data_IF_272315114664
#
_entry.id   IF_272315114664
#
_cell.length_a   1.000
_cell.length_b   1.000
_cell.length_c   1.000
_cell.angle_alpha   90.00
_cell.angle_beta   90.00
_cell.angle_gamma   90.00
#
_symmetry.space_group_name_H-M   'P 1'
#
loop_
_entity.id
_entity.type
_entity.pdbx_description
1 polymer ?
#
# COMPACT_ATOMS: atom_id res chain seq x y z
N UNK A 1 2.87 -6.71 44.26
CA UNK A 1 3.58 -7.80 43.24
C UNK A 1 2.28 -7.85 41.72
N UNK A 2 2.95 -7.57 41.28
CA UNK A 2 2.11 -7.41 40.01
C UNK A 2 2.44 -9.58 39.49
N UNK A 3 1.48 -9.50 37.91
CA UNK A 3 1.27 -10.97 37.65
C UNK A 3 1.74 -10.54 36.07
N UNK A 4 2.66 -11.61 35.75
CA UNK A 4 3.42 -12.12 34.39
C UNK A 4 2.49 -11.43 33.25
N UNK A 5 2.87 -11.03 32.48
CA UNK A 5 1.79 -10.89 31.49
C UNK A 5 1.89 -11.59 30.28
N UNK A 6 0.76 -11.65 29.53
CA UNK A 6 0.25 -12.43 28.47
C UNK A 6 1.14 -12.10 27.62
N UNK A 7 2.14 -10.81 26.89
CA UNK A 7 3.29 -11.15 26.08
C UNK A 7 4.46 -11.98 26.64
N UNK A 8 4.67 -11.70 27.68
CA UNK A 8 5.82 -13.03 28.46
C UNK A 8 5.61 -13.73 28.32
N UNK A 9 4.40 -14.25 28.83
CA UNK A 9 4.36 -15.81 29.12
C UNK A 9 4.22 -16.57 27.06
N UNK A 10 4.13 -16.09 26.24
CA UNK A 10 4.26 -16.50 25.01
C UNK A 10 5.40 -17.02 24.59
N UNK A 11 6.30 -16.83 25.19
CA UNK A 11 8.17 -17.42 25.60
C UNK A 11 8.06 -18.79 25.91
N UNK A 12 7.18 -19.09 27.33
CA UNK A 12 7.74 -19.94 28.21
C UNK A 12 6.68 -20.82 27.84
N UNK A 13 5.33 -20.74 27.79
CA UNK A 13 4.29 -21.44 27.71
C UNK A 13 3.75 -22.23 27.03
N UNK A 14 4.01 -23.66 27.22
CA UNK A 14 3.20 -24.55 26.15
C UNK A 14 1.92 -23.92 25.18
N UNK A 15 1.29 -23.32 25.40
CA UNK A 15 -0.15 -23.24 24.94
C UNK A 15 0.13 -22.41 24.26
N UNK A 16 1.28 -21.92 24.30
CA UNK A 16 1.30 -21.00 22.84
C UNK A 16 2.04 -21.34 21.91
N UNK A 17 2.82 -22.42 21.82
CA UNK A 17 3.43 -23.17 21.03
C UNK A 17 2.63 -23.39 19.59
N UNK A 18 3.11 -23.43 18.50
CA UNK A 18 2.47 -23.56 17.03
C UNK A 18 1.76 -24.82 16.71
N UNK A 19 1.05 -25.14 16.23
CA UNK A 19 -0.01 -26.33 15.85
C UNK A 19 0.36 -26.99 15.05
N UNK A 20 1.34 -27.97 15.13
CA UNK A 20 2.37 -28.73 13.52
C UNK A 20 1.23 -29.85 13.28
N UNK A 21 0.66 -30.73 14.13
CA UNK A 21 -0.01 -31.86 13.62
C UNK A 21 -0.43 -32.29 12.22
N UNK A 22 -1.21 -31.45 11.65
CA UNK A 22 -1.82 -31.44 10.28
C UNK A 22 -0.75 -30.60 9.02
N UNK A 23 0.41 -30.79 9.86
CA UNK A 23 1.36 -29.48 8.37
C UNK A 23 1.99 -30.86 7.58
N UNK A 24 2.30 -30.43 6.43
CA UNK A 24 2.94 -31.43 5.60
C UNK A 24 4.10 -31.67 5.07
N UNK A 25 5.06 -30.80 6.45
CA UNK A 25 6.20 -31.06 6.80
C UNK A 25 7.04 -29.69 6.18
N UNK A 26 8.15 -29.08 6.66
CA UNK A 26 8.68 -27.85 6.59
C UNK A 26 9.52 -27.84 4.83
N UNK A 27 8.36 -26.40 4.67
CA UNK A 27 8.55 -25.91 3.00
C UNK A 27 10.53 -25.73 3.06
N UNK A 28 11.09 -26.54 1.85
CA UNK A 28 12.30 -26.02 1.76
C UNK A 28 12.72 -26.63 0.35
N UNK A 29 13.90 -25.62 -0.74
CA UNK A 29 14.25 -26.09 -1.82
C UNK A 29 15.28 -27.26 -1.49
N UNK A 30 15.96 -27.91 -2.19
CA UNK A 30 17.18 -29.40 -2.41
C UNK A 30 18.23 -28.70 -1.48
N UNK A 31 18.73 -29.03 -0.76
CA UNK A 31 20.38 -29.11 0.07
C UNK A 31 21.31 -28.55 -1.22
N UNK A 32 21.91 -27.66 -1.18
CA UNK A 32 23.08 -27.14 -2.09
C UNK A 32 24.02 -29.01 -2.16
N UNK A 33 24.22 -28.96 -3.49
CA UNK A 33 24.84 -30.17 -4.11
C UNK A 33 25.74 -29.82 -4.99
N UNK A 34 26.93 -30.94 -5.07
CA UNK A 34 27.60 -30.49 -6.24
C UNK A 34 26.72 -30.53 -7.72
N UNK A 35 26.10 -30.88 -8.22
CA UNK A 35 24.84 -30.84 -9.03
C UNK A 35 24.38 -29.45 -9.24
N UNK A 36 24.05 -28.80 -8.03
CA UNK A 36 23.32 -27.55 -8.08
C UNK A 36 24.42 -26.56 -8.50
N UNK A 37 25.57 -26.55 -7.65
CA UNK A 37 26.67 -25.60 -7.93
C UNK A 37 26.87 -25.55 -9.03
N UNK A 38 27.30 -26.77 -9.82
CA UNK A 38 28.26 -26.59 -11.23
C UNK A 38 27.01 -27.24 -12.75
N UNK A 39 25.81 -27.45 -12.09
CA UNK A 39 25.37 -28.17 -13.41
C UNK A 39 23.80 -27.60 -13.18
N UNK A 40 22.46 -28.29 -13.51
CA UNK A 40 21.00 -28.23 -13.10
C UNK A 40 21.07 -29.44 -12.49
N UNK A 41 19.61 -29.81 -11.78
CA UNK A 41 18.88 -30.71 -11.65
C UNK A 41 17.79 -30.35 -12.11
N UNK A 42 16.92 -31.63 -12.26
CA UNK A 42 15.00 -31.83 -12.94
C UNK A 42 14.62 -32.49 -11.97
N UNK A 43 13.74 -31.64 -11.50
CA UNK A 43 12.63 -32.52 -10.54
C UNK A 43 11.64 -32.20 -11.10
N UNK A 44 10.63 -33.69 -10.87
CA UNK A 44 9.31 -33.45 -11.23
C UNK A 44 8.37 -33.41 -10.22
N UNK A 45 7.31 -32.10 -10.42
CA UNK A 45 5.89 -31.64 -9.79
C UNK A 45 5.59 -32.50 -9.44
N UNK A 46 5.29 -33.53 -8.44
CA UNK A 46 4.13 -34.62 -8.58
C UNK A 46 2.86 -34.18 -7.89
N UNK A 47 2.54 -33.61 -6.91
CA UNK A 47 1.66 -33.21 -6.56
C UNK A 47 1.76 -31.74 -6.07
N UNK A 48 0.86 -30.69 -6.07
CA UNK A 48 0.30 -29.53 -5.26
C UNK A 48 -0.65 -29.79 -4.03
N UNK A 49 -0.02 -29.67 -2.89
CA UNK A 49 -1.04 -29.86 -1.74
C UNK A 49 -1.22 -28.35 -0.85
N UNK A 50 -2.44 -28.37 -0.26
CA UNK A 50 -2.14 -27.28 1.07
C UNK A 50 -1.70 -27.92 2.41
N UNK A 51 -0.95 -26.76 2.67
CA UNK A 51 -0.27 -26.74 4.08
C UNK A 51 -1.25 -26.22 5.28
N UNK A 52 -2.07 -26.83 6.06
CA UNK A 52 -2.31 -25.93 7.14
C UNK A 52 -1.78 -25.24 8.11
N UNK A 53 -2.41 -24.10 7.99
CA UNK A 53 -1.51 -22.51 8.58
C UNK A 53 -0.72 -21.94 7.79
N UNK A 54 -0.87 -22.31 6.13
CA UNK A 54 0.01 -21.12 5.66
C UNK A 54 -1.03 -21.09 4.40
N UNK A 55 -0.85 -20.07 3.88
CA UNK A 55 -1.51 -19.20 2.52
C UNK A 55 -1.03 -20.10 1.41
N UNK A 56 -0.06 -20.34 1.26
CA UNK A 56 0.86 -20.65 -0.13
C UNK A 56 0.54 -22.04 -0.12
N UNK A 57 0.22 -22.68 -1.09
CA UNK A 57 0.43 -23.75 -1.81
C UNK A 57 1.77 -24.74 -1.52
N UNK A 58 1.88 -25.92 -1.24
CA UNK A 58 2.99 -26.49 -1.56
C UNK A 58 3.55 -27.07 -2.64
N UNK A 59 4.50 -27.28 -3.52
CA UNK A 59 4.77 -28.72 -4.26
C UNK A 59 5.77 -29.39 -4.20
N UNK A 60 4.91 -30.80 -4.35
CA UNK A 60 6.07 -31.99 -3.67
C UNK A 60 6.86 -32.24 -4.93
N UNK A 61 7.96 -31.89 -4.67
CA UNK A 61 9.28 -32.18 -6.02
C UNK A 61 9.41 -33.26 -5.84
N UNK A 62 9.90 -34.38 -6.75
CA UNK A 62 10.11 -35.09 -6.76
C UNK A 62 11.94 -35.16 -7.53
N UNK A 63 12.82 -35.60 -6.83
CA UNK A 63 14.34 -35.69 -7.58
C UNK A 63 14.84 -36.80 -7.25
N UNK A 64 15.84 -37.41 -8.34
CA UNK A 64 16.02 -38.50 -8.07
C UNK A 64 17.68 -38.16 -7.75
N UNK A 65 18.26 -38.64 -7.10
CA UNK A 65 19.08 -38.65 -5.51
C UNK A 65 20.54 -39.13 -6.76
N UNK A 66 21.86 -38.33 -6.72
CA UNK A 66 22.76 -38.13 -7.34
C UNK A 66 23.97 -39.06 -7.15
N UNK A 67 23.77 -39.84 -5.97
CA UNK A 67 24.79 -40.90 -5.00
C UNK A 67 24.24 -42.21 -5.02
N UNK A 68 22.78 -41.93 -4.54
CA UNK A 68 22.23 -43.15 -4.50
C UNK A 68 20.95 -43.54 -5.35
N UNK A 69 20.69 -44.92 -5.93
CA UNK A 69 19.27 -45.37 -6.47
C UNK A 69 18.04 -45.08 -5.44
N UNK A 70 17.44 -43.87 -5.06
CA UNK A 70 16.60 -43.45 -5.15
C UNK A 70 15.93 -42.14 -5.25
N UNK A 71 14.61 -42.00 -4.82
CA UNK A 71 13.68 -40.87 -5.03
C UNK A 71 13.88 -40.10 -3.83
N UNK A 72 14.06 -38.93 -4.00
CA UNK A 72 14.29 -37.91 -2.62
C UNK A 72 13.07 -37.11 -2.74
N UNK A 73 11.95 -36.40 -2.17
CA UNK A 73 11.06 -35.63 -2.02
C UNK A 73 11.34 -34.73 -1.31
N UNK A 74 10.89 -33.20 -1.88
CA UNK A 74 10.79 -32.23 -1.36
C UNK A 74 9.62 -31.12 -1.65
N UNK A 75 9.55 -30.30 -0.53
CA UNK A 75 8.14 -29.57 -0.91
C UNK A 75 8.41 -28.33 -0.72
N UNK A 76 8.60 -27.75 -1.52
CA UNK A 76 8.68 -26.43 -2.62
C UNK A 76 7.28 -25.02 -2.16
N UNK A 77 7.69 -23.94 -2.13
CA UNK A 77 6.49 -23.45 -2.24
C UNK A 77 5.88 -23.36 -3.68
N UNK A 78 5.20 -23.37 -3.53
CA UNK A 78 4.42 -23.59 -5.36
C UNK A 78 4.67 -21.75 -5.84
N UNK A 79 4.65 -21.70 -6.96
CA UNK A 79 4.70 -20.31 -7.91
C UNK A 79 3.05 -20.46 -8.38
N UNK A 80 2.80 -19.11 -8.56
CA UNK A 80 1.92 -18.88 -9.31
C UNK A 80 2.15 -19.77 -11.03
N UNK A 81 1.26 -20.16 -12.05
CA UNK A 81 1.36 -20.80 -12.88
C UNK A 81 2.66 -22.36 -12.67
N UNK A 82 2.79 -22.87 -11.61
CA UNK A 82 2.91 -24.26 -11.52
C UNK A 82 2.05 -25.39 -11.71
N UNK A 83 2.80 -26.38 -12.72
CA UNK A 83 1.39 -27.10 -12.14
C UNK A 83 1.99 -28.54 -12.10
N UNK A 84 1.20 -29.63 -11.74
CA UNK A 84 1.57 -31.17 -11.70
C UNK A 84 2.11 -31.97 -13.23
N UNK A 85 2.92 -32.44 -12.92
CA UNK A 85 4.11 -33.08 -13.89
C UNK A 85 5.05 -31.80 -14.44
N UNK A 86 4.83 -30.81 -14.37
CA UNK A 86 5.72 -30.03 -14.93
C UNK A 86 6.99 -30.39 -14.34
N UNK A 87 8.15 -29.90 -15.02
CA UNK A 87 9.69 -29.93 -14.83
C UNK A 87 10.27 -28.87 -14.21
N UNK A 88 11.09 -29.14 -12.55
CA UNK A 88 11.53 -27.66 -12.00
C UNK A 88 13.10 -28.21 -12.21
N UNK A 89 13.76 -27.13 -12.77
CA UNK A 89 15.26 -27.35 -12.84
C UNK A 89 15.85 -26.24 -11.39
N UNK A 90 16.80 -27.16 -10.78
CA UNK A 90 17.63 -26.48 -9.80
C UNK A 90 18.90 -26.20 -9.88
N UNK A 91 19.75 -25.64 -9.89
CA UNK A 91 21.06 -25.44 -10.39
C UNK A 91 21.79 -23.73 -11.02
N UNK A 92 23.21 -23.87 -11.00
CA UNK A 92 23.35 -22.52 -11.68
C UNK A 92 23.24 -22.15 -13.00
N UNK A 93 23.28 -23.79 -13.84
CA UNK A 93 23.31 -23.79 -15.45
C UNK A 93 21.28 -23.90 -15.32
N UNK A 94 20.51 -23.84 -14.33
CA UNK A 94 19.21 -23.94 -14.82
C UNK A 94 18.88 -22.92 -15.76
N UNK A 95 17.64 -23.12 -16.83
CA UNK A 95 17.28 -22.33 -17.36
C UNK A 95 16.30 -21.06 -16.85
N UNK A 96 15.95 -19.86 -16.89
CA UNK A 96 15.21 -18.97 -16.31
C UNK A 96 13.65 -19.39 -16.89
N UNK A 97 12.93 -19.99 -16.06
CA UNK A 97 11.67 -20.26 -16.01
C UNK A 97 10.86 -20.19 -14.74
N UNK A 98 9.76 -19.86 -14.55
CA UNK A 98 9.14 -20.19 -13.67
C UNK A 98 8.91 -21.22 -12.66
N UNK A 99 8.98 -21.23 -11.36
CA UNK A 99 9.17 -22.26 -10.54
C UNK A 99 10.87 -22.95 -10.71
N UNK A 100 11.22 -22.71 -11.73
CA UNK A 100 12.99 -23.30 -11.37
C UNK A 100 13.79 -22.11 -10.22
N UNK A 101 15.07 -23.20 -9.77
CA UNK A 101 15.64 -22.32 -8.57
C UNK A 101 17.22 -22.12 -9.15
N UNK A 102 17.60 -20.94 -9.42
CA UNK A 102 18.82 -20.00 -9.66
C UNK A 102 19.67 -19.62 -8.46
N UNK A 103 21.05 -19.20 -8.57
CA UNK A 103 21.46 -18.42 -7.91
C UNK A 103 21.29 -16.76 -8.61
N UNK A 104 21.41 -16.33 -7.53
CA UNK A 104 20.86 -14.50 -7.42
C UNK A 104 21.60 -14.13 -8.64
N UNK A 105 23.04 -14.03 -8.61
CA UNK A 105 24.05 -13.58 -9.64
C UNK A 105 23.87 -14.11 -11.14
N UNK A 106 22.75 -15.17 -11.56
CA UNK A 106 22.30 -15.71 -12.50
C UNK A 106 20.92 -15.19 -13.32
N UNK A 107 20.34 -14.18 -12.39
CA UNK A 107 19.25 -14.08 -12.43
C UNK A 107 19.20 -12.25 -13.20
N UNK A 108 18.24 -12.08 -14.29
CA UNK A 108 18.69 -10.38 -14.79
C UNK A 108 17.98 -10.14 -13.80
N UNK A 109 18.20 -8.44 -13.76
CA UNK A 109 17.99 -7.30 -13.13
C UNK A 109 16.23 -7.29 -13.41
N UNK A 110 15.91 -6.67 -12.22
CA UNK A 110 14.14 -7.01 -12.94
C UNK A 110 13.74 -8.15 -12.22
N UNK A 111 14.39 -9.14 -12.71
CA UNK A 111 13.22 -10.76 -11.79
C UNK A 111 12.88 -10.38 -10.79
N UNK A 112 11.18 -10.82 -10.83
CA UNK A 112 10.43 -11.43 -9.55
C UNK A 112 10.84 -12.86 -9.15
N UNK A 113 11.21 -12.84 -8.39
CA UNK A 113 11.53 -13.87 -7.42
C UNK A 113 11.21 -14.08 -5.73
N UNK A 114 11.07 -15.54 -5.87
CA UNK A 114 10.94 -15.74 -4.18
C UNK A 114 11.48 -16.47 -3.43
N UNK A 115 11.02 -17.02 -2.10
CA UNK A 115 11.70 -18.20 -1.63
C UNK A 115 12.95 -17.70 -1.44
N UNK A 116 13.62 -16.83 -1.50
CA UNK A 116 15.12 -16.46 -1.48
C UNK A 116 16.27 -17.02 -0.56
N UNK A 117 17.29 -17.36 -0.12
CA UNK A 117 18.28 -17.44 0.61
C UNK A 117 18.60 -16.61 1.14
N UNK A 118 18.79 -16.37 2.77
CA UNK A 118 19.38 -15.07 3.53
C UNK A 118 21.18 -15.44 3.37
N UNK A 119 21.44 -16.84 3.62
CA UNK A 119 23.11 -17.02 3.41
C UNK A 119 22.42 -18.61 2.49
N UNK A 120 23.78 -18.40 1.92
CA UNK A 120 24.02 -19.60 0.51
C UNK A 120 23.84 -21.00 1.40
N UNK A 121 22.75 -21.87 0.88
CA UNK A 121 22.39 -23.26 1.41
C UNK A 121 21.28 -23.11 2.80
N UNK A 122 20.98 -21.99 3.18
CA UNK A 122 19.67 -22.07 4.01
C UNK A 122 18.65 -22.86 3.79
N UNK A 123 18.23 -22.94 2.54
CA UNK A 123 17.05 -23.73 1.85
C UNK A 123 16.00 -22.90 1.71
N UNK A 124 15.66 -21.11 1.58
CA UNK A 124 14.82 -20.62 1.37
C UNK A 124 14.40 -19.81 2.70
N UNK A 125 14.38 -18.18 2.99
CA UNK A 125 13.92 -17.65 4.32
C UNK A 125 13.13 -16.56 3.85
N UNK A 126 13.44 -15.97 2.61
CA UNK A 126 12.82 -14.41 2.44
C UNK A 126 11.82 -14.87 1.63
N UNK A 127 10.62 -13.68 1.53
CA UNK A 127 9.59 -13.83 0.26
C UNK A 127 9.09 -15.35 0.44
N UNK A 128 8.34 -15.82 1.11
CA UNK A 128 7.83 -16.98 1.43
C UNK A 128 6.11 -17.15 1.43
N UNK A 129 5.84 -15.78 1.98
CA UNK A 129 4.09 -15.58 1.72
C UNK A 129 3.47 -15.69 0.40
N UNK A 130 2.15 -16.08 1.07
CA UNK A 130 1.32 -16.22 -0.52
C UNK A 130 1.15 -14.32 -0.93
N UNK A 131 1.40 -14.50 -2.51
CA UNK A 131 1.22 -13.85 -2.89
C UNK A 131 2.44 -12.24 -2.58
N UNK A 132 3.51 -12.96 -1.79
CA UNK A 132 4.63 -12.01 -2.23
C UNK A 132 5.88 -12.09 -2.87
N UNK A 133 6.31 -11.25 -3.31
CA UNK A 133 7.64 -11.74 -4.41
C UNK A 133 8.82 -10.55 -4.07
N UNK A 134 10.08 -10.69 -4.11
CA UNK A 134 11.22 -10.16 -4.33
C UNK A 134 11.53 -9.73 -5.97
N UNK A 135 12.65 -8.58 -5.81
CA UNK A 135 12.80 -8.13 -7.29
C UNK A 135 14.26 -7.82 -6.84
N UNK A 136 15.00 -8.51 -7.66
CA UNK A 136 16.69 -8.36 -8.58
C UNK A 136 16.57 -6.83 -8.72
N UNK A 137 17.35 -6.00 -7.92
CA UNK A 137 17.59 -4.68 -8.20
C UNK A 137 18.73 -4.49 -9.09
N UNK A 138 19.46 -4.97 -8.84
CA UNK A 138 21.17 -5.17 -9.25
C UNK A 138 22.28 -6.10 -8.85
N UNK A 139 23.51 -6.15 -9.60
CA UNK A 139 24.20 -7.05 -9.00
C UNK A 139 25.61 -5.66 -8.78
N UNK A 140 26.48 -6.32 -7.82
CA UNK A 140 27.61 -5.46 -7.60
C UNK A 140 28.49 -6.22 -9.12
N UNK A 141 29.75 -4.66 -9.22
CA UNK A 141 30.54 -5.00 -10.29
C UNK A 141 31.10 -6.06 -10.00
N UNK A 142 32.11 -6.40 -8.63
CA UNK A 142 32.25 -7.64 -8.25
C UNK A 142 31.83 -8.96 -8.49
N UNK A 143 30.51 -9.05 -9.15
CA UNK A 143 29.39 -10.44 -9.18
C UNK A 143 29.29 -10.89 -7.96
N UNK A 144 29.82 -10.79 -6.77
CA UNK A 144 29.63 -11.69 -5.70
C UNK A 144 28.97 -10.96 -4.88
N UNK A 145 28.07 -9.72 -4.64
CA UNK A 145 26.56 -9.34 -4.40
C UNK A 145 25.39 -9.48 -4.94
N UNK A 146 24.51 -9.38 -4.63
CA UNK A 146 23.50 -9.13 -5.23
C UNK A 146 21.86 -8.34 -4.41
N UNK A 147 22.02 -7.23 -4.83
CA UNK A 147 20.73 -5.88 -3.98
C UNK A 147 19.65 -6.61 -4.42
N UNK A 148 18.73 -7.24 -3.65
CA UNK A 148 17.39 -7.76 -3.96
C UNK A 148 16.10 -6.51 -2.67
N UNK A 149 14.89 -5.96 -3.60
CA UNK A 149 14.15 -5.13 -2.82
C UNK A 149 12.96 -6.31 -1.97
N UNK A 150 12.64 -6.74 -0.96
CA UNK A 150 11.95 -7.25 -0.35
C UNK A 150 10.86 -6.92 -0.21
N UNK A 151 9.55 -7.79 0.04
CA UNK A 151 7.98 -7.20 0.18
C UNK A 151 7.99 -6.59 1.22
N UNK A 152 8.95 -6.12 1.86
CA UNK A 152 8.71 -4.56 2.80
C UNK A 152 9.10 -3.19 2.18
N UNK A 153 9.62 -3.81 0.98
CA UNK A 153 10.18 -2.60 0.60
C UNK A 153 11.64 -2.01 0.72
N UNK A 154 12.16 -2.71 1.95
CA UNK A 154 13.46 -2.55 2.45
C UNK A 154 14.64 -3.07 1.31
N UNK A 155 15.51 -2.79 1.10
CA UNK A 155 16.51 -3.29 0.32
C UNK A 155 17.96 -3.93 0.88
N UNK A 156 18.11 -5.26 0.00
CA UNK A 156 18.98 -5.75 1.16
C UNK A 156 19.85 -6.61 0.11
N UNK A 157 21.21 -6.57 0.81
CA UNK A 157 22.48 -6.87 -0.03
C UNK A 157 22.52 -8.24 0.32
N UNK A 158 22.35 -9.55 -1.03
CA UNK A 158 22.89 -10.76 -0.34
C UNK A 158 24.14 -10.93 -1.28
N UNK A 159 24.47 -12.32 -0.86
CA UNK A 159 25.85 -12.96 -1.63
C UNK A 159 24.68 -13.72 -3.01
N UNK A 160 25.28 -13.02 -4.02
CA UNK A 160 25.24 -13.91 -5.84
C UNK A 160 25.43 -15.42 -5.37
N UNK A 161 25.52 -16.30 -4.90
CA UNK A 161 25.49 -17.53 -4.89
C UNK A 161 24.08 -18.05 -3.66
N UNK A 162 23.30 -17.62 -3.19
CA UNK A 162 22.47 -17.45 -2.38
C UNK A 162 21.16 -18.00 -3.88
N UNK A 163 20.65 -18.65 -3.32
CA UNK A 163 19.54 -19.20 -3.95
C UNK A 163 18.39 -18.87 -4.40
N UNK A 164 16.99 -18.24 -5.32
CA UNK A 164 15.78 -17.82 -5.55
C UNK A 164 15.06 -18.97 -6.37
N UNK A 165 14.11 -18.79 -5.59
CA UNK A 165 13.07 -19.35 -7.50
C UNK A 165 12.56 -18.61 -7.65
N UNK A 166 12.07 -18.26 -8.91
CA UNK A 166 11.63 -17.78 -10.08
C UNK A 166 10.19 -17.16 -9.74
N UNK A 167 9.78 -16.19 -10.05
CA UNK A 167 8.50 -16.33 -10.02
C UNK A 167 7.52 -15.57 -8.49
N UNK A 168 5.94 -15.74 -8.41
CA UNK A 168 5.49 -15.09 -7.12
C UNK A 168 4.82 -16.79 -6.53
N UNK A 169 5.14 -16.75 -5.45
CA UNK A 169 4.07 -17.49 -4.27
C UNK A 169 2.84 -17.80 -4.43
N UNK A 170 2.02 -18.66 -5.07
CA UNK A 170 0.84 -19.32 -5.17
C UNK A 170 -0.58 -18.53 -3.76
N UNK A 171 -1.33 -18.38 -4.37
CA UNK A 171 -2.47 -17.86 -3.24
C UNK A 171 -2.44 -16.38 -3.17
N UNK A 172 -1.86 -15.33 -4.04
CA UNK A 172 -2.14 -14.02 -3.64
C UNK A 172 -3.74 -13.56 -3.45
N UNK A 173 -3.75 -12.27 -3.41
CA UNK A 173 -5.45 -11.50 -2.95
C UNK A 173 -6.01 -12.06 -2.07
N UNK A 174 -5.50 -13.21 -0.91
CA UNK A 174 -6.16 -13.82 0.01
C UNK A 174 -6.65 -13.02 0.96
N UNK A 175 -5.42 -11.31 1.01
CA UNK A 175 -6.34 -10.55 2.43
C UNK A 175 -7.40 -9.33 2.17
N UNK A 176 -7.53 -9.16 0.40
CA UNK A 176 -8.62 -9.08 0.33
C UNK A 176 -9.37 -9.23 0.18
N UNK A 177 -10.24 -10.28 0.58
CA UNK A 177 -11.23 -11.15 0.69
C UNK A 177 -11.12 -10.23 2.64
N UNK A 178 -12.56 -9.74 2.93
CA UNK A 178 -12.62 -9.55 4.78
C UNK A 178 -13.33 -10.80 5.01
N UNK A 179 -12.58 -10.83 6.36
CA UNK A 179 -13.04 -12.24 7.19
C UNK A 179 -14.27 -12.35 7.47
N UNK A 180 -15.44 -10.95 7.83
CA UNK A 180 -16.27 -11.16 7.98
C UNK A 180 -16.58 -11.44 9.76
N UNK A 181 -16.84 -12.76 9.45
CA UNK A 181 -17.25 -13.44 10.87
C UNK A 181 -15.97 -13.93 11.67
N UNK A 182 -16.08 -14.13 13.17
CA UNK A 182 -15.76 -14.07 14.50
C UNK A 182 -14.87 -15.60 14.22
N UNK A 183 -15.86 -16.48 13.79
CA UNK A 183 -15.80 -18.07 13.43
C UNK A 183 -14.84 -18.51 12.10
N UNK A 184 -14.39 -17.58 11.58
CA UNK A 184 -13.45 -17.41 10.70
C UNK A 184 -12.38 -16.95 11.03
N UNK A 185 -12.17 -16.33 12.02
CA UNK A 185 -10.85 -16.11 12.70
C UNK A 185 -10.38 -17.49 13.19
N UNK A 186 -11.72 -17.61 14.21
CA UNK A 186 -11.20 -18.99 15.13
C UNK A 186 -10.52 -20.36 14.08
N UNK A 187 -11.23 -20.48 13.00
CA UNK A 187 -10.53 -21.44 11.81
C UNK A 187 -8.96 -21.09 12.08
N UNK A 188 -9.02 -20.13 11.47
CA UNK A 188 -7.66 -19.00 10.63
C UNK A 188 -6.55 -19.53 11.85
N UNK A 189 -7.24 -19.52 13.16
CA UNK A 189 -5.78 -19.19 14.05
C UNK A 189 -6.20 -20.84 14.95
N UNK A 190 -6.94 -21.39 14.76
CA UNK A 190 -7.01 -22.86 15.43
C UNK A 190 -5.60 -23.78 14.58
N UNK A 191 -5.00 -23.10 13.41
CA UNK A 191 -4.17 -24.01 12.52
C UNK A 191 -2.99 -23.84 12.50
N UNK A 192 -2.78 -22.57 13.55
CA UNK A 192 -1.52 -21.64 13.66
C UNK A 192 -0.52 -21.88 14.89
N UNK A 193 -1.74 -20.80 15.97
CA UNK A 193 -1.27 -21.38 17.15
C UNK A 193 -2.13 -20.35 18.24
N UNK A 194 -2.40 -20.76 19.82
CA UNK A 194 -3.04 -19.91 20.17
C UNK A 194 -3.01 -18.46 20.38
N UNK A 195 -3.26 -17.11 19.35
CA UNK A 195 -3.42 -16.10 19.63
C UNK A 195 -4.57 -15.35 19.45
N UNK A 196 -5.45 -15.84 19.34
CA UNK A 196 -6.51 -15.59 19.33
C UNK A 196 -7.94 -15.87 20.59
N UNK A 197 -8.70 -15.42 20.85
CA UNK A 197 -8.58 -13.97 20.68
C UNK A 197 -7.92 -13.16 21.94
N UNK A 198 -8.12 -11.76 21.45
CA UNK A 198 -7.15 -10.94 21.96
C UNK A 198 -7.84 -9.77 22.70
N UNK A 199 -8.08 -10.27 23.73
CA UNK A 199 -8.47 -8.95 24.94
C UNK A 199 -7.39 -7.71 24.89
N UNK A 200 -8.05 -6.97 25.10
CA UNK A 200 -7.27 -5.55 25.37
C UNK A 200 -7.30 -5.30 26.45
N UNK A 201 -5.85 -4.55 26.58
CA UNK A 201 -4.34 -3.97 27.61
C UNK A 201 -5.46 -3.58 28.93
N UNK A 202 -6.40 -2.83 28.62
CA UNK A 202 -7.22 -1.77 29.45
C UNK A 202 -8.37 -2.21 29.68
N UNK A 203 -8.78 -3.90 29.23
CA UNK A 203 -9.90 -4.07 29.54
C UNK A 203 -9.66 -5.22 31.02
N UNK A 204 -8.13 -4.86 31.09
CA UNK A 204 -7.46 -6.10 32.32
C UNK A 204 -7.27 -5.26 33.73
N UNK A 205 -7.31 -6.24 34.45
CA UNK A 205 -6.92 -5.45 36.07
C UNK A 205 -5.53 -4.77 35.95
N UNK A 206 -5.46 -4.12 36.68
CA UNK A 206 -3.79 -3.69 37.00
C UNK A 206 -2.67 -4.65 37.13
N UNK A 207 -3.02 -6.14 37.82
CA UNK A 207 -1.93 -6.77 38.13
C UNK A 207 -1.84 -7.39 36.94
N UNK A 208 -2.95 -7.58 36.46
CA UNK A 208 -2.59 -8.18 34.52
C UNK A 208 -2.17 -7.63 32.85
N UNK A 209 -1.80 -6.21 33.33
CA UNK A 209 -1.49 -5.42 32.36
C UNK A 209 -1.31 -4.29 32.44
N UNK A 210 0.22 -3.04 32.12
CA UNK A 210 0.24 -2.13 32.62
C UNK A 210 -0.41 -0.77 32.22
N UNK A 211 -1.82 -1.18 31.48
CA UNK A 211 -2.68 -0.41 30.85
C UNK A 211 -3.98 -0.56 31.65
N UNK A 212 -4.35 -1.75 32.66
CA UNK A 212 -5.34 -2.29 33.27
C UNK A 212 -5.73 -1.58 34.45
N UNK A 213 -7.50 -1.54 34.87
CA UNK A 213 -7.58 -1.12 35.83
C UNK A 213 -8.35 0.47 35.69
N UNK A 214 -8.52 1.19 37.11
CA UNK A 214 -9.06 2.22 36.98
C UNK A 214 -11.04 2.11 36.83
N UNK A 215 -11.91 3.37 36.99
CA UNK A 215 -13.08 3.47 37.30
C UNK A 215 -13.21 3.92 35.27
N UNK A 216 -12.61 4.01 34.74
CA UNK A 216 -12.55 4.39 33.14
C UNK A 216 -11.82 3.47 32.55
N UNK A 217 -12.30 3.04 31.33
CA UNK A 217 -11.54 2.32 30.95
C UNK A 217 -10.50 3.31 29.63
N UNK A 218 -9.43 3.44 30.29
CA UNK A 218 -8.01 4.78 29.57
C UNK A 218 -6.95 3.96 29.78
N UNK A 219 -5.63 4.41 29.57
CA UNK A 219 -4.47 3.74 29.52
C UNK A 219 -3.62 4.68 30.64
N UNK A 220 -3.95 5.76 31.18
CA UNK A 220 -3.47 6.68 32.26
C UNK A 220 -2.55 7.29 32.26
N UNK A 221 -1.17 6.64 30.95
CA UNK A 221 -0.18 7.22 31.02
C UNK A 221 0.40 7.33 29.38
N UNK A 222 1.34 8.17 28.75
CA UNK A 222 1.78 7.55 27.48
C UNK A 222 2.28 6.21 27.24
N UNK A 223 1.10 5.85 25.51
CA UNK A 223 1.69 4.60 25.38
C UNK A 223 2.94 4.18 24.38
N UNK A 224 3.83 5.29 24.32
CA UNK A 224 4.77 5.00 24.09
C UNK A 224 5.83 4.87 24.82
N UNK A 225 6.52 4.11 24.77
CA UNK A 225 7.87 3.35 25.78
C UNK A 225 9.03 3.37 25.11
N UNK A 226 10.14 3.98 25.51
CA UNK A 226 11.44 3.78 25.24
C UNK A 226 11.91 1.57 24.37
N UNK A 227 12.65 1.84 24.03
CA UNK A 227 13.38 0.66 23.29
C UNK A 227 14.25 0.01 24.52
N UNK A 228 14.80 0.09 25.45
CA UNK A 228 15.38 0.03 26.82
C UNK A 228 14.56 -0.28 27.72
N UNK A 229 13.49 -0.70 27.82
CA UNK A 229 13.16 -1.03 28.99
C UNK A 229 12.52 -2.49 29.36
N UNK A 230 12.67 -2.96 30.63
CA UNK A 230 12.22 -4.45 31.12
C UNK A 230 11.16 -4.82 29.85
N UNK A 231 11.06 -6.36 29.73
CA UNK A 231 9.79 -7.18 29.79
C UNK A 231 9.02 -6.94 30.83
N UNK A 232 7.76 -6.91 30.01
CA UNK A 232 6.65 -6.53 30.96
C UNK A 232 5.98 -4.81 30.62
N UNK A 233 6.29 -3.67 30.65
CA UNK A 233 6.07 -2.60 29.75
C UNK A 233 5.76 -2.47 28.30
N UNK A 234 4.58 -1.73 28.11
CA UNK A 234 4.95 -2.51 26.13
C UNK A 234 4.43 -1.26 25.50
N UNK A 235 4.49 -1.38 24.44
CA UNK A 235 5.21 -0.56 22.95
C UNK A 235 6.63 0.28 22.62
N UNK A 236 7.38 -0.59 22.46
CA UNK A 236 8.68 -0.20 21.84
C UNK A 236 8.97 0.82 20.84
N UNK A 237 9.16 1.98 20.98
CA UNK A 237 10.32 2.28 19.98
C UNK A 237 9.50 2.99 18.96
N UNK A 238 8.80 3.68 19.16
CA UNK A 238 7.54 3.76 18.04
C UNK A 238 8.09 5.34 17.40
N UNK A 239 9.00 5.72 16.58
CA UNK A 239 9.45 7.03 15.92
C UNK A 239 8.50 8.10 15.88
N UNK A 240 7.19 7.57 15.56
CA UNK A 240 6.01 8.80 15.00
C UNK A 240 4.83 8.14 15.61
N UNK A 241 3.69 8.63 15.60
CA UNK A 241 2.29 8.02 15.89
C UNK A 241 1.02 8.93 15.45
N UNK A 242 0.21 8.14 15.36
CA UNK A 242 -1.45 8.69 14.46
C UNK A 242 -0.94 7.93 13.31
N UNK A 243 -2.39 8.44 12.56
CA UNK A 243 -2.50 7.83 10.77
C UNK A 243 -0.95 8.88 10.38
N UNK A 244 -0.96 7.71 9.65
CA UNK A 244 -0.11 7.88 8.18
C UNK A 244 -0.51 8.83 7.26
N UNK A 245 -0.36 9.89 6.93
CA UNK A 245 -0.83 10.44 5.72
C UNK A 245 -0.39 10.43 4.53
N UNK A 246 0.76 10.46 4.47
CA UNK A 246 1.91 10.23 3.36
C UNK A 246 1.66 8.47 2.90
N UNK A 247 1.64 8.34 1.62
CA UNK A 247 2.48 7.48 0.84
C UNK A 247 3.05 7.01 1.35
N UNK A 248 3.49 5.62 1.83
CA UNK A 248 4.76 5.05 2.10
C UNK A 248 5.73 4.49 1.18
N UNK A 249 5.70 4.60 -0.12
CA UNK A 249 6.47 4.62 -0.85
C UNK A 249 7.30 6.32 -0.75
N UNK A 250 8.35 6.41 -0.37
CA UNK A 250 9.26 7.41 -1.33
C UNK A 250 9.70 7.08 -2.44
N UNK A 251 9.42 8.11 -3.51
CA UNK A 251 9.75 7.49 -4.58
C UNK A 251 11.01 7.49 -4.78
N UNK A 252 11.21 6.61 -5.57
CA UNK A 252 12.99 5.92 -6.23
C UNK A 252 13.32 6.84 -7.03
N UNK A 253 14.76 7.50 -5.94
CA UNK A 253 15.66 8.45 -6.42
C UNK A 253 16.06 8.05 -7.99
N UNK A 254 15.78 9.07 -8.89
CA UNK A 254 16.77 8.50 -10.58
C UNK A 254 18.13 8.84 -10.30
N UNK A 255 18.68 8.45 -11.84
CA UNK A 255 20.50 8.45 -11.64
C UNK A 255 20.98 9.78 -11.68
N UNK A 256 20.47 11.03 -11.46
CA UNK A 256 21.13 12.00 -11.72
C UNK A 256 20.92 12.62 -10.53
N UNK A 257 20.83 12.66 -8.92
CA UNK A 257 20.57 13.23 -8.22
C UNK A 257 19.61 14.44 -8.32
N UNK A 258 18.59 14.50 -8.93
CA UNK A 258 17.73 15.04 -8.58
C UNK A 258 16.51 14.78 -8.51
N UNK A 259 15.98 15.15 -7.58
CA UNK A 259 14.34 14.62 -7.03
C UNK A 259 13.29 15.12 -8.14
N UNK A 260 13.08 14.11 -8.76
CA UNK A 260 12.08 13.50 -10.12
C UNK A 260 10.87 14.41 -9.53
N UNK A 261 10.70 15.77 -10.21
CA UNK A 261 9.54 16.36 -9.79
C UNK A 261 8.04 15.80 -10.25
N UNK A 262 7.64 15.28 -8.81
CA UNK A 262 6.23 14.71 -8.84
C UNK A 262 5.95 14.96 -9.95
N UNK A 263 4.91 14.38 -10.67
CA UNK A 263 4.27 14.84 -11.80
C UNK A 263 3.13 14.92 -10.96
N UNK A 264 2.47 16.40 -10.56
CA UNK A 264 1.12 16.60 -10.17
C UNK A 264 0.32 15.21 -10.30
N UNK A 265 -0.93 15.21 -10.23
CA UNK A 265 -2.02 14.32 -10.86
C UNK A 265 -2.46 15.48 -12.12
N UNK A 266 -2.32 15.45 -13.40
CA UNK A 266 -3.00 16.10 -14.29
C UNK A 266 -4.86 16.33 -13.87
N UNK A 267 -4.71 17.65 -13.85
CA UNK A 267 -6.63 17.91 -13.83
C UNK A 267 -6.73 17.85 -15.27
N UNK A 268 -8.08 16.00 -15.09
CA UNK A 268 -8.93 15.74 -16.42
C UNK A 268 -9.93 16.43 -16.06
N UNK A 269 -10.82 17.55 -16.81
CA UNK A 269 -12.13 17.60 -17.06
C UNK A 269 -12.85 16.82 -18.02
N UNK A 270 -13.59 15.79 -17.49
CA UNK A 270 -14.37 15.12 -18.40
C UNK A 270 -13.60 14.13 -19.79
N UNK A 271 -12.38 14.10 -19.37
CA UNK A 271 -11.74 13.14 -20.54
C UNK A 271 -10.34 14.11 -20.91
N UNK A 272 -10.45 15.66 -20.49
CA UNK A 272 -9.86 16.36 -21.18
C UNK A 272 -8.53 16.98 -20.27
N UNK A 273 -7.25 17.16 -20.83
CA UNK A 273 -6.70 17.61 -20.01
C UNK A 273 -6.35 19.63 -20.19
N UNK A 274 -6.06 20.03 -18.78
CA UNK A 274 -6.79 21.64 -18.96
C UNK A 274 -5.77 22.15 -19.51
N UNK A 275 -4.41 22.04 -20.31
CA UNK A 275 -4.44 22.95 -21.16
C UNK A 275 -5.09 22.76 -22.65
N UNK A 276 -5.39 21.84 -23.02
CA UNK A 276 -6.55 21.69 -23.95
C UNK A 276 -7.98 21.98 -23.24
N UNK A 277 -8.56 22.13 -22.43
CA UNK A 277 -9.48 22.84 -22.06
C UNK A 277 -9.66 24.41 -22.18
N UNK A 278 -8.24 25.38 -22.17
CA UNK A 278 -7.99 26.69 -22.71
C UNK A 278 -7.93 26.75 -23.72
N UNK A 279 -7.60 26.13 -24.70
CA UNK A 279 -7.78 25.81 -26.25
C UNK A 279 -8.71 25.79 -27.13
N UNK A 280 -10.17 25.57 -26.29
CA UNK A 280 -11.58 24.85 -26.99
C UNK A 280 -12.19 26.51 -27.24
N UNK A 281 -13.08 25.92 -28.39
CA UNK A 281 -13.85 26.61 -28.75
C UNK A 281 -15.60 27.05 -27.82
N UNK A 282 -15.91 27.99 -27.70
CA UNK A 282 -17.03 28.44 -26.72
C UNK A 282 -18.40 26.94 -27.38
N UNK A 283 -18.17 26.75 -28.49
CA UNK A 283 -19.02 25.24 -28.57
C UNK A 283 -19.26 24.37 -28.40
N UNK A 284 -17.89 23.73 -28.79
CA UNK A 284 -17.14 22.53 -28.06
C UNK A 284 -17.16 23.13 -26.51
N UNK A 285 -17.04 23.92 -25.86
CA UNK A 285 -17.02 24.04 -24.01
C UNK A 285 -18.67 23.69 -23.85
N UNK A 286 -19.54 23.98 -24.72
CA UNK A 286 -21.25 24.08 -24.08
C UNK A 286 -21.72 22.47 -23.74
N UNK A 287 -20.67 21.94 -24.75
CA UNK A 287 -21.33 20.45 -25.09
C UNK A 287 -20.82 19.51 -23.85
N UNK A 288 -19.32 20.15 -23.27
CA UNK A 288 -18.86 19.80 -22.30
C UNK A 288 -19.44 20.20 -20.82
N UNK A 289 -20.38 21.27 -20.79
CA UNK A 289 -21.50 21.58 -19.88
C UNK A 289 -22.64 21.04 -19.38
N UNK A 290 -22.95 20.68 -17.68
CA UNK A 290 -24.63 20.92 -18.01
C UNK A 290 -25.24 21.44 -18.26
N UNK A 291 -26.64 20.53 -18.98
CA UNK A 291 -28.04 21.27 -19.80
C UNK A 291 -27.98 22.84 -18.51
N UNK A 292 -27.98 22.92 -17.77
CA UNK A 292 -28.12 24.29 -17.01
C UNK A 292 -27.68 25.08 -17.41
N UNK A 293 -26.12 24.87 -17.40
CA UNK A 293 -25.11 25.90 -17.93
C UNK A 293 -24.99 26.45 -19.40
N UNK A 294 -25.23 25.34 -20.47
CA UNK A 294 -26.05 25.49 -21.44
C UNK A 294 -27.21 26.16 -22.23
N UNK A 295 -28.23 26.23 -21.16
CA UNK A 295 -29.11 27.09 -21.60
C UNK A 295 -29.11 28.62 -21.11
N UNK A 296 -27.70 28.66 -20.00
CA UNK A 296 -27.33 30.48 -19.96
C UNK A 296 -26.67 30.38 -21.11
N UNK A 297 -25.79 29.69 -21.75
CA UNK A 297 -25.03 30.65 -22.60
C UNK A 297 -25.84 30.63 -24.05
N UNK A 298 -26.79 30.21 -24.25
CA UNK A 298 -27.56 29.83 -25.27
C UNK A 298 -28.87 31.06 -25.22
N UNK A 299 -28.82 32.00 -24.42
CA UNK A 299 -29.67 33.04 -23.95
C UNK A 299 -28.55 34.42 -24.06
N UNK A 300 -27.23 34.15 -24.05
CA UNK A 300 -26.39 35.45 -23.97
C UNK A 300 -25.75 35.20 -22.62
N UNK A 301 -24.67 35.87 -22.45
CA UNK A 301 -24.49 36.53 -21.37
C UNK A 301 -24.36 38.17 -21.10
N UNK A 302 -25.02 38.00 -19.71
CA UNK A 302 -25.71 39.41 -19.75
C UNK A 302 -24.49 40.56 -19.89
N UNK A 303 -24.34 41.96 -19.92
CA UNK A 303 -23.31 42.59 -19.79
C UNK A 303 -22.24 43.34 -18.41
N UNK A 304 -23.05 42.53 -17.42
CA UNK A 304 -22.08 42.82 -15.99
C UNK A 304 -21.20 40.84 -15.86
N UNK A 305 -21.14 40.22 -17.13
CA UNK A 305 -20.65 39.16 -17.12
C UNK A 305 -19.31 39.02 -18.04
N UNK A 306 -19.60 40.38 -19.22
CA UNK A 306 -18.14 40.29 -20.06
C UNK A 306 -17.38 41.79 -18.83
N UNK A 307 -17.87 42.25 -18.33
CA UNK A 307 -17.40 43.45 -17.54
C UNK A 307 -16.54 42.48 -16.44
N UNK A 308 -16.91 41.22 -15.56
CA UNK A 308 -16.54 40.11 -14.51
C UNK A 308 -15.12 39.95 -15.42
N UNK A 309 -15.30 39.75 -16.91
CA UNK A 309 -14.10 38.58 -17.82
C UNK A 309 -13.20 39.67 -17.97
N UNK A 310 -13.54 41.07 -18.29
CA UNK A 310 -12.47 42.10 -18.51
C UNK A 310 -11.53 42.23 -17.45
N UNK A 311 -12.26 42.48 -16.14
CA UNK A 311 -11.46 42.98 -15.30
C UNK A 311 -10.63 41.50 -14.63
N UNK A 312 -11.25 40.60 -14.59
CA UNK A 312 -10.36 39.78 -15.04
C UNK A 312 -9.00 39.10 -15.39
N UNK A 313 -9.09 39.29 -16.65
CA UNK A 313 -7.93 39.31 -17.59
C UNK A 313 -7.10 40.63 -17.75
N UNK A 314 -7.80 41.78 -17.18
CA UNK A 314 -7.07 42.86 -16.56
C UNK A 314 -5.96 42.39 -15.63
N UNK A 315 -6.52 41.88 -14.30
CA UNK A 315 -5.89 41.29 -12.97
C UNK A 315 -4.90 40.10 -13.29
N UNK A 316 -4.91 39.13 -14.03
CA UNK A 316 -4.14 38.42 -14.67
C UNK A 316 -3.15 38.77 -15.10
N UNK A 317 -2.91 39.62 -16.37
CA UNK A 317 -2.28 40.53 -17.42
C UNK A 317 -1.17 40.78 -16.21
N UNK A 318 -1.45 42.07 -15.28
CA UNK A 318 -0.90 42.76 -14.61
C UNK A 318 -0.14 42.00 -13.41
N UNK A 319 0.10 41.40 -13.44
CA UNK A 319 0.83 40.25 -11.95
C UNK A 319 2.22 39.38 -12.60
N UNK A 320 3.80 39.57 -12.15
CA UNK A 320 4.69 38.56 -12.56
C UNK A 320 4.69 37.28 -12.32
N UNK A 321 5.08 36.86 -12.23
CA UNK A 321 4.78 35.00 -12.73
C UNK A 321 5.55 34.27 -11.06
N UNK A 322 4.10 34.35 -10.52
CA UNK A 322 4.35 33.50 -9.30
C UNK A 322 3.63 33.85 -8.29
N UNK A 323 3.38 35.25 -8.45
CA UNK A 323 2.35 35.79 -7.50
C UNK A 323 0.84 35.75 -7.40
N UNK A 324 -0.09 35.48 -6.26
CA UNK A 324 -1.56 35.47 -6.72
C UNK A 324 -2.16 36.75 -7.42
N UNK A 325 -3.28 36.86 -7.98
CA UNK A 325 -3.36 38.28 -8.30
C UNK A 325 -4.46 39.35 -7.49
N UNK A 326 -4.55 40.35 -7.81
CA UNK A 326 -5.36 41.32 -6.74
C UNK A 326 -7.20 40.54 -6.88
N UNK A 327 -7.54 40.73 -5.82
CA UNK A 327 -8.80 40.14 -5.89
C UNK A 327 -9.97 41.10 -6.50
N UNK A 328 -10.37 40.51 -7.47
CA UNK A 328 -11.62 40.96 -8.38
C UNK A 328 -12.77 41.21 -7.20
N UNK A 329 -13.43 42.71 -6.96
CA UNK A 329 -14.76 42.47 -6.57
C UNK A 329 -15.97 41.85 -7.16
N UNK A 330 -17.42 40.97 -6.62
CA UNK A 330 -17.91 41.05 -7.80
C UNK A 330 -19.44 40.52 -6.44
N UNK A 331 -20.72 40.90 -7.34
CA UNK A 331 -22.22 41.09 -6.93
C UNK A 331 -22.48 39.44 -7.79
N UNK A 332 -21.78 39.49 -9.35
CA UNK A 332 -22.31 38.97 -10.24
C UNK A 332 -22.06 37.14 -9.66
N UNK A 333 -22.80 36.35 -8.44
CA UNK A 333 -23.23 35.40 -7.72
C UNK A 333 -23.43 34.03 -9.19
N UNK A 334 -24.53 34.66 -10.06
CA UNK A 334 -24.75 33.89 -11.13
C UNK A 334 -23.99 33.73 -12.33
N UNK A 335 -22.77 33.93 -12.22
CA UNK A 335 -21.39 33.48 -13.10
C UNK A 335 -21.15 32.19 -13.30
N UNK A 336 -20.93 31.73 -14.33
CA UNK A 336 -20.21 30.26 -14.71
C UNK A 336 -18.88 30.03 -14.45
N UNK A 337 -18.32 29.88 -13.46
CA UNK A 337 -16.56 29.54 -13.92
C UNK A 337 -16.25 28.68 -14.79
N UNK A 338 -15.46 30.20 -16.19
CA UNK A 338 -14.46 29.50 -17.07
C UNK A 338 -13.77 28.96 -16.97
N UNK A 339 -12.79 27.88 -17.82
CA UNK A 339 -11.32 28.25 -18.35
C UNK A 339 -10.82 28.90 -17.35
N UNK A 340 -11.21 30.40 -18.64
CA UNK A 340 -10.18 31.29 -18.83
C UNK A 340 -9.97 31.98 -17.37
N UNK A 341 -10.85 32.13 -16.12
CA UNK A 341 -10.92 32.18 -15.08
C UNK A 341 -9.94 31.12 -14.31
N UNK A 342 -9.37 30.16 -14.67
CA UNK A 342 -8.60 29.65 -13.66
C UNK A 342 -7.17 30.56 -12.84
N UNK A 343 -7.11 30.18 -11.97
CA UNK A 343 -5.84 30.81 -11.49
C UNK A 343 -6.26 32.74 -11.01
N UNK A 344 -7.68 33.20 -11.30
CA UNK A 344 -8.07 34.20 -10.83
C UNK A 344 -8.18 34.23 -9.54
N UNK A 345 -8.33 35.26 -8.33
CA UNK A 345 -8.88 35.49 -7.32
C UNK A 345 -10.01 36.07 -7.33
N UNK A 346 -11.37 35.87 -7.10
CA UNK A 346 -12.72 36.52 -7.54
C UNK A 346 -13.12 36.63 -5.83
N UNK A 347 -13.46 37.86 -5.64
CA UNK A 347 -14.18 38.51 -4.39
C UNK A 347 -15.37 38.25 -4.51
N UNK A 348 -16.90 37.43 -3.82
CA UNK A 348 -18.38 37.12 -4.21
C UNK A 348 -18.77 37.63 -3.14
N UNK A 349 -19.45 38.56 -3.11
CA UNK A 349 -20.66 38.85 -2.17
C UNK A 349 -21.24 38.16 -1.53
N UNK A 350 -21.36 37.71 -0.06
CA UNK A 350 -22.38 36.69 0.03
C UNK A 350 -23.87 37.62 0.74
N UNK A 351 -23.86 38.92 0.73
CA UNK A 351 -24.77 39.89 1.86
C UNK A 351 -24.91 40.18 2.79
N UNK A 352 -23.18 40.09 3.39
CA UNK A 352 -22.29 40.78 4.38
C UNK A 352 -21.14 41.11 3.89
N UNK A 353 -20.03 40.25 3.67
CA UNK A 353 -19.09 40.50 3.53
C UNK A 353 -18.49 39.66 1.82
N UNK A 354 -17.35 40.34 1.73
CA UNK A 354 -17.23 39.60 0.06
C UNK A 354 -15.59 38.81 0.32
N UNK A 355 -16.37 37.27 0.26
CA UNK A 355 -15.40 35.84 0.58
C UNK A 355 -14.48 36.06 -0.80
N UNK A 356 -13.26 35.67 -0.51
CA UNK A 356 -11.84 35.43 -1.59
C UNK A 356 -12.30 34.01 -1.88
N UNK A 357 -12.19 33.50 -3.01
CA UNK A 357 -12.19 32.11 -3.82
C UNK A 357 -11.10 32.73 -4.42
N UNK A 358 -10.35 31.41 -4.53
CA UNK A 358 -9.55 30.95 -5.47
C UNK A 358 -10.01 30.14 -6.21
N UNK A 359 -9.79 30.46 -8.05
CA UNK A 359 -10.75 29.37 -8.68
C UNK A 359 -9.54 28.59 -9.42
N UNK A 360 -9.80 27.34 -8.63
CA UNK A 360 -9.04 26.24 -8.83
C UNK A 360 -9.93 25.46 -10.44
N UNK A 361 -9.24 24.41 -10.79
CA UNK A 361 -9.61 23.85 -11.78
C UNK A 361 -11.20 23.04 -11.54
N UNK A 362 -11.05 22.55 -10.95
CA UNK A 362 -11.84 21.66 -10.33
C UNK A 362 -13.40 22.40 -10.10
N UNK A 363 -13.26 23.93 -10.21
CA UNK A 363 -14.36 24.43 -10.31
C UNK A 363 -15.84 24.89 -11.50
N UNK A 364 -14.20 24.78 -12.59
CA UNK A 364 -15.11 24.40 -13.49
C UNK A 364 -16.24 24.37 -14.12
N UNK A 365 -17.50 25.46 -14.53
CA UNK A 365 -18.91 24.48 -14.55
C UNK A 365 -19.65 24.86 -13.84
N UNK A 366 -19.36 25.17 -12.49
CA UNK A 366 -19.90 25.46 -11.05
C UNK A 366 -20.23 27.36 -11.35
N UNK A 367 -21.24 27.41 -10.57
CA UNK A 367 -21.64 28.44 -10.07
C UNK A 367 -20.55 29.70 -8.93
N UNK A 368 -20.53 30.71 -9.36
CA UNK A 368 -19.68 31.61 -8.27
C UNK A 368 -20.54 31.78 -6.88
N UNK A 369 -21.59 31.69 -7.17
CA UNK A 369 -22.88 31.46 -5.85
C UNK A 369 -22.48 29.63 -4.80
N UNK A 370 -22.08 29.34 -5.30
CA UNK A 370 -22.18 27.74 -4.88
C UNK A 370 -20.64 28.03 -3.65
N UNK A 371 -19.84 29.04 -3.99
CA UNK A 371 -18.52 29.53 -3.36
C UNK A 371 -18.92 30.03 -2.49
N UNK A 372 -20.08 31.11 -2.64
CA UNK A 372 -19.88 31.97 -1.69
C UNK A 372 -21.50 32.14 -1.17
N UNK A 373 -21.49 31.37 0.00
CA UNK A 373 -22.52 31.02 0.40
C UNK A 373 -23.44 32.20 1.24
N UNK A 374 -24.07 32.11 1.25
CA UNK A 374 -25.40 33.59 1.91
C UNK A 374 -25.65 32.88 3.29
N UNK A 375 -25.83 31.20 3.13
CA UNK A 375 -26.53 30.93 4.75
C UNK A 375 -25.34 29.89 5.34
N UNK A 376 -25.34 29.83 6.91
CA UNK A 376 -24.51 28.98 7.48
C UNK A 376 -24.92 27.29 7.15
N UNK A 377 -24.24 26.46 6.59
CA UNK A 377 -25.06 25.32 6.12
C UNK A 377 -24.98 24.49 7.13
N UNK A 378 -26.12 23.87 7.91
CA UNK A 378 -26.13 23.15 9.11
C UNK A 378 -25.61 21.80 8.84
N UNK A 379 -24.13 21.48 9.60
CA UNK A 379 -23.53 20.46 9.54
C UNK A 379 -23.75 19.58 10.45
N UNK A 380 -24.18 18.59 10.14
CA UNK A 380 -24.02 17.39 11.75
C UNK A 380 -23.15 16.99 12.35
N UNK A 381 -22.96 17.45 13.93
CA UNK A 381 -22.09 17.11 14.32
C UNK A 381 -21.21 15.68 13.87
N UNK A 382 -20.13 15.42 14.18
CA UNK A 382 -19.12 13.82 14.25
C UNK A 382 -20.04 13.49 15.48
N UNK A 383 -20.38 12.25 14.78
CA UNK A 383 -21.07 10.74 15.55
C UNK A 383 -20.53 10.94 16.97
N UNK A 384 -21.08 11.41 17.81
CA UNK A 384 -20.77 11.14 19.51
C UNK A 384 -20.67 9.48 19.39
N UNK A 385 -19.78 9.00 20.70
CA UNK A 385 -19.54 7.67 21.13
C UNK A 385 -21.14 7.74 21.83
N UNK A 386 -21.68 7.01 21.02
CA UNK A 386 -23.38 6.10 21.47
C UNK A 386 -24.50 7.01 20.52
N UNK A 387 -25.37 5.95 20.48
CA UNK A 387 -26.47 6.39 19.33
C UNK A 387 -27.51 6.88 19.22
N UNK A 388 -27.08 8.37 20.17
CA UNK A 388 -27.66 9.87 20.51
C UNK A 388 -26.63 10.99 19.31
N UNK A 389 -27.75 11.50 18.39
CA UNK A 389 -27.45 12.41 17.47
C UNK A 389 -27.27 13.85 18.55
N UNK A 390 -26.48 14.49 18.55
CA UNK A 390 -26.12 15.90 19.22
C UNK A 390 -27.11 17.08 18.38
N UNK A 391 -27.82 17.63 18.55
CA UNK A 391 -28.42 18.71 18.41
C UNK A 391 -27.72 19.70 17.40
N UNK A 392 -28.48 20.45 16.33
CA UNK A 392 -27.89 20.93 15.24
C UNK A 392 -27.33 22.41 15.61
N UNK A 393 -25.92 22.92 15.16
CA UNK A 393 -25.73 24.21 15.70
C UNK A 393 -25.60 25.18 14.29
#
# INVERSE_FOLDING_TARGET
>A
MGRVIRTQRKGASRVFKAFTRTRKGAAKYRPIDYSERRGYMKGLVKKIIHDPGRGAPLAQVVFRDPVKYRLQKYNFIAVEGLYVGQFVYCGAKAHLGIGNCLPLGKLPEGTVISSIEEKSGDRGRLARTSGTSAIVVGHSEDGKKTRVRLPSGARKTLFSKCRAVVGIPAGGGRIDKPVLKAGNNFHKYKVKRNCWPKVRGSAMNPVEHPHGGGNHQHVGHPTTVGRRIPPGRSHFGSRQCGRHQSTCNRPAMGDEGQPRKRTFRKFIFRGLELDKLMDLGNEELLELFRSRCRRKFGRGLGRGASTLLKKLRKSKKDVPFGEKPEPVRTHMRNMIILPEMIGSVVAVFNGKDFIKVEIKPEMVGMYLAEFSITYKPIRHGRQGMGNKFVPLR
#
